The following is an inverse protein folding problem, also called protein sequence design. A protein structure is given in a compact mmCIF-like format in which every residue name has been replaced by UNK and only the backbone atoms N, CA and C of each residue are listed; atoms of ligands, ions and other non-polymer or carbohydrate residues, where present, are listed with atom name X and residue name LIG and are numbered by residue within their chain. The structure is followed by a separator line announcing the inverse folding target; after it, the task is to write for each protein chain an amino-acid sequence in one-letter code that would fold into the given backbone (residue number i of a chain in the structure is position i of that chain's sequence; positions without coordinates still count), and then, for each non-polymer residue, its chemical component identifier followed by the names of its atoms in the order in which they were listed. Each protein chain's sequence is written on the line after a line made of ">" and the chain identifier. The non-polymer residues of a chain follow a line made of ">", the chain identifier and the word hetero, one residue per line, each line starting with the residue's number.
data_IF_041119191148
#
_entry.id   IF_041119191148
#
_cell.length_a   1.000
_cell.length_b   1.000
_cell.length_c   1.000
_cell.angle_alpha   90.00
_cell.angle_beta   90.00
_cell.angle_gamma   90.00
#
_symmetry.space_group_name_H-M   'P 1'
#
loop_
_entity.id
_entity.type
_entity.pdbx_description
1 polymer ?
#
# COMPACT_ATOMS: atom_id res chain seq x y z
N UNK A 1 -4.36 -57.35 -19.21
CA UNK A 1 -5.33 -56.88 -20.01
C UNK A 1 -4.85 -55.57 -21.06
N UNK A 2 -5.32 -55.97 -21.80
CA UNK A 2 -5.35 -54.47 -22.82
C UNK A 2 -5.70 -53.73 -22.67
N UNK A 3 -5.79 -52.40 -22.73
CA UNK A 3 -6.32 -51.28 -22.46
C UNK A 3 -5.97 -50.04 -24.16
N UNK A 4 -6.84 -49.17 -24.23
CA UNK A 4 -6.35 -48.24 -25.54
C UNK A 4 -5.56 -46.51 -24.69
N UNK A 5 -4.53 -46.02 -24.86
CA UNK A 5 -4.27 -45.08 -23.99
C UNK A 5 -4.97 -43.77 -24.35
N UNK A 6 -5.36 -43.04 -23.33
CA UNK A 6 -6.12 -42.03 -23.62
C UNK A 6 -6.02 -40.93 -24.22
N UNK A 7 -4.43 -40.64 -24.21
CA UNK A 7 -4.21 -39.52 -25.18
C UNK A 7 -3.70 -39.96 -26.68
N UNK A 8 -3.19 -40.87 -26.97
CA UNK A 8 -2.96 -41.59 -28.60
C UNK A 8 -3.98 -42.46 -29.15
N UNK A 9 -4.65 -42.89 -28.00
CA UNK A 9 -5.63 -44.40 -28.73
C UNK A 9 -4.56 -45.57 -28.90
N UNK A 10 -3.51 -45.73 -28.80
CA UNK A 10 -2.95 -46.98 -29.13
C UNK A 10 -3.43 -48.26 -28.10
N UNK A 11 -2.98 -49.34 -28.71
CA UNK A 11 -3.15 -50.45 -27.49
C UNK A 11 -2.13 -50.86 -26.54
N UNK A 12 -2.21 -51.02 -24.90
CA UNK A 12 -1.07 -50.66 -24.51
C UNK A 12 -1.01 -52.37 -23.51
N UNK A 13 -0.83 -52.99 -23.35
CA UNK A 13 -0.62 -54.12 -21.79
C UNK A 13 -0.21 -53.17 -20.59
N UNK A 14 -1.68 -53.03 -19.80
CA UNK A 14 -1.47 -52.32 -18.90
C UNK A 14 -0.59 -53.05 -17.50
N UNK A 15 0.64 -52.54 -16.84
CA UNK A 15 1.19 -52.89 -15.76
C UNK A 15 0.58 -52.65 -14.66
N UNK A 16 -0.03 -51.35 -14.18
CA UNK A 16 -0.73 -51.31 -13.12
C UNK A 16 -1.92 -50.40 -13.56
N UNK A 17 -2.92 -50.66 -12.21
CA UNK A 17 -4.53 -50.36 -12.67
C UNK A 17 -4.77 -49.28 -12.85
N UNK A 18 -3.94 -48.49 -11.89
CA UNK A 18 -3.84 -46.77 -12.46
C UNK A 18 -3.18 -46.59 -13.83
N UNK A 19 -2.67 -47.19 -14.71
CA UNK A 19 -1.64 -46.63 -15.49
C UNK A 19 -2.81 -46.46 -17.05
N UNK A 20 -3.05 -44.91 -17.26
CA UNK A 20 -3.84 -44.67 -18.05
C UNK A 20 -3.40 -44.50 -19.59
N UNK A 21 -2.63 -44.45 -19.52
CA UNK A 21 -1.20 -43.95 -20.98
C UNK A 21 -0.32 -45.21 -21.26
N UNK A 22 0.00 -45.11 -22.99
CA UNK A 22 1.15 -46.10 -22.96
C UNK A 22 2.42 -45.81 -22.64
N UNK A 23 2.82 -44.50 -22.66
CA UNK A 23 4.43 -43.88 -22.90
C UNK A 23 3.95 -42.74 -21.30
N UNK A 24 5.31 -42.42 -20.88
CA UNK A 24 5.62 -41.40 -20.20
C UNK A 24 5.39 -39.99 -20.98
N UNK A 25 5.12 -40.01 -22.39
CA UNK A 25 5.33 -38.65 -23.07
C UNK A 25 3.93 -39.10 -22.99
N UNK A 26 2.84 -39.61 -23.53
CA UNK A 26 1.33 -39.25 -23.34
C UNK A 26 1.17 -38.80 -22.50
N UNK A 27 1.47 -38.98 -21.08
CA UNK A 27 1.30 -38.65 -19.89
C UNK A 27 1.42 -37.53 -19.52
N UNK A 28 2.73 -37.04 -20.16
CA UNK A 28 3.55 -35.64 -20.44
C UNK A 28 2.61 -34.67 -20.91
N UNK A 29 2.28 -35.07 -22.37
CA UNK A 29 1.69 -34.13 -22.93
C UNK A 29 0.11 -33.87 -22.82
N UNK A 30 -0.29 -35.16 -22.07
CA UNK A 30 -1.75 -34.88 -21.32
C UNK A 30 -2.09 -33.94 -20.78
N UNK A 31 -0.84 -33.99 -19.53
CA UNK A 31 -0.53 -32.89 -18.75
C UNK A 31 -0.05 -31.45 -18.81
N UNK A 32 0.43 -31.28 -20.12
CA UNK A 32 0.40 -29.76 -20.53
C UNK A 32 -0.41 -29.76 -21.32
N UNK A 33 -1.28 -29.64 -22.01
CA UNK A 33 -2.88 -29.75 -22.64
C UNK A 33 -3.27 -29.53 -21.77
N UNK A 34 -3.58 -29.76 -20.61
CA UNK A 34 -4.35 -30.07 -19.22
C UNK A 34 -4.25 -28.38 -18.26
N UNK A 35 -2.56 -28.25 -18.86
CA UNK A 35 -2.56 -27.40 -17.96
C UNK A 35 -2.17 -26.04 -18.73
N UNK A 36 -2.60 -26.22 -20.19
CA UNK A 36 -2.38 -25.05 -21.18
C UNK A 36 -3.95 -24.86 -21.37
N UNK A 37 -4.81 -25.38 -21.32
CA UNK A 37 -6.21 -25.22 -21.27
C UNK A 37 -6.78 -24.49 -19.70
N UNK A 38 -6.40 -24.96 -18.90
CA UNK A 38 -6.28 -24.47 -17.50
C UNK A 38 -5.89 -23.19 -17.48
N UNK A 39 -4.66 -22.76 -17.67
CA UNK A 39 -3.79 -21.63 -17.92
C UNK A 39 -4.83 -20.33 -18.83
N UNK A 40 -5.38 -21.09 -20.14
CA UNK A 40 -6.58 -20.11 -20.97
C UNK A 40 -7.09 -19.82 -20.14
N UNK A 41 -8.35 -20.49 -19.52
CA UNK A 41 -9.51 -20.48 -19.05
C UNK A 41 -9.17 -19.73 -17.54
N UNK A 42 -8.06 -19.23 -17.20
CA UNK A 42 -7.66 -18.74 -15.98
C UNK A 42 -7.69 -17.39 -16.37
N UNK A 43 -6.47 -17.34 -16.62
CA UNK A 43 -6.21 -15.81 -18.07
C UNK A 43 -7.69 -14.89 -18.33
N UNK A 44 -8.56 -15.87 -19.25
CA UNK A 44 -9.69 -14.96 -19.80
C UNK A 44 -10.66 -14.76 -18.62
N UNK A 45 -10.58 -15.27 -17.33
CA UNK A 45 -11.68 -15.38 -16.19
C UNK A 45 -10.78 -13.97 -15.80
N UNK A 46 -9.98 -13.82 -14.96
CA UNK A 46 -9.30 -12.94 -14.42
C UNK A 46 -9.20 -11.69 -15.68
N UNK A 47 -9.04 -11.34 -16.73
CA UNK A 47 -9.33 -10.16 -17.60
C UNK A 47 -10.50 -10.09 -17.73
N UNK A 48 -11.99 -10.58 -18.07
CA UNK A 48 -13.11 -10.49 -17.90
C UNK A 48 -13.01 -9.79 -16.31
N UNK A 49 -12.65 -9.81 -15.32
CA UNK A 49 -12.92 -9.82 -13.55
C UNK A 49 -12.53 -8.09 -13.82
N UNK A 50 -10.92 -8.34 -14.25
CA UNK A 50 -10.30 -6.90 -14.65
C UNK A 50 -10.93 -5.58 -15.15
N UNK A 51 -11.66 -6.31 -16.28
CA UNK A 51 -12.08 -4.86 -17.07
C UNK A 51 -13.86 -4.60 -16.83
N UNK A 52 -14.19 -6.05 -16.20
CA UNK A 52 -15.29 -5.18 -15.09
C UNK A 52 -14.95 -4.11 -13.83
N UNK A 53 -14.02 -4.82 -13.02
CA UNK A 53 -13.35 -3.96 -11.84
C UNK A 53 -13.18 -1.99 -12.50
N UNK A 54 -12.55 -2.14 -13.60
CA UNK A 54 -12.46 -1.13 -14.46
C UNK A 54 -13.86 -0.29 -14.86
N UNK A 55 -14.64 -0.76 -15.23
CA UNK A 55 -15.58 -0.36 -15.64
C UNK A 55 -16.34 0.17 -14.63
N UNK A 56 -16.42 -0.30 -13.11
CA UNK A 56 -16.88 0.06 -12.23
C UNK A 56 -15.97 1.29 -11.73
N UNK A 57 -14.87 1.32 -11.80
CA UNK A 57 -14.29 2.10 -11.08
C UNK A 57 -14.49 3.32 -11.84
N UNK A 58 -15.16 3.63 -13.26
CA UNK A 58 -14.73 4.57 -13.36
C UNK A 58 -16.22 5.21 -13.81
N UNK A 59 -16.96 4.48 -12.87
CA UNK A 59 -18.37 5.03 -12.52
C UNK A 59 -18.49 5.57 -11.36
N UNK A 60 -17.28 5.99 -10.79
CA UNK A 60 -16.96 6.36 -9.86
C UNK A 60 -17.65 8.00 -9.51
N UNK A 61 -19.07 8.32 -9.03
CA UNK A 61 -19.65 9.43 -9.06
C UNK A 61 -18.91 10.49 -7.96
N UNK A 62 -18.18 11.60 -8.89
CA UNK A 62 -18.03 12.81 -7.84
C UNK A 62 -18.70 13.64 -7.61
N UNK A 63 -18.78 13.80 -6.39
CA UNK A 63 -19.64 14.64 -5.07
C UNK A 63 -19.02 15.87 -4.91
N UNK A 64 -19.86 16.36 -4.48
CA UNK A 64 -18.89 17.74 -4.06
C UNK A 64 -19.36 17.54 -2.99
N UNK A 65 -17.85 17.92 -2.03
CA UNK A 65 -17.61 17.54 -0.82
C UNK A 65 -16.91 19.26 0.07
N UNK A 66 -17.27 19.71 1.01
CA UNK A 66 -16.74 20.90 1.50
C UNK A 66 -15.35 20.55 2.58
N UNK A 67 -14.25 21.12 2.35
CA UNK A 67 -13.06 20.66 2.99
C UNK A 67 -12.77 21.27 4.24
N UNK A 68 -12.70 19.71 5.26
CA UNK A 68 -12.83 19.96 6.35
C UNK A 68 -11.69 20.68 7.27
N UNK A 69 -10.57 21.65 6.73
CA UNK A 69 -10.04 22.29 6.89
C UNK A 69 -10.29 23.99 6.28
N UNK A 70 -10.12 24.18 5.46
CA UNK A 70 -10.51 25.60 4.66
C UNK A 70 -12.53 25.76 4.75
N UNK A 71 -12.98 24.74 4.64
CA UNK A 71 -14.64 25.15 3.82
C UNK A 71 -14.59 24.55 2.19
N UNK A 72 -14.06 25.07 2.15
CA UNK A 72 -14.30 25.09 0.17
C UNK A 72 -14.80 23.73 -0.41
N UNK A 73 -15.69 24.03 -1.25
CA UNK A 73 -16.31 22.69 -2.02
C UNK A 73 -15.18 22.49 -3.24
N UNK A 74 -15.12 20.98 -2.87
CA UNK A 74 -13.87 20.18 -3.92
C UNK A 74 -14.66 19.13 -4.68
N UNK A 75 -14.00 18.65 -5.99
CA UNK A 75 -14.38 17.39 -6.35
C UNK A 75 -13.74 16.26 -5.96
N UNK A 76 -14.05 15.32 -5.24
CA UNK A 76 -13.12 14.37 -4.97
C UNK A 76 -12.52 13.31 -5.55
N UNK A 77 -11.33 13.14 -5.85
CA UNK A 77 -11.10 11.89 -6.43
C UNK A 77 -10.70 10.63 -5.64
N UNK A 78 -10.73 10.52 -4.94
CA UNK A 78 -10.50 9.36 -3.90
C UNK A 78 -11.61 9.49 -2.83
N UNK A 79 -12.12 8.44 -2.18
CA UNK A 79 -12.71 7.98 -1.27
C UNK A 79 -12.52 8.46 0.14
N UNK A 80 -10.97 8.61 0.26
CA UNK A 80 -10.82 8.64 1.53
C UNK A 80 -10.27 10.77 1.77
N UNK A 81 -10.02 10.96 0.93
CA UNK A 81 -9.95 12.31 0.94
C UNK A 81 -11.34 13.11 2.02
N UNK A 82 -10.63 13.94 2.58
CA UNK A 82 -10.85 14.69 3.51
C UNK A 82 -10.55 16.64 3.03
N UNK A 83 -9.61 16.59 2.55
CA UNK A 83 -9.18 17.82 2.16
C UNK A 83 -9.24 18.51 1.02
N UNK A 84 -9.56 19.83 0.45
CA UNK A 84 -9.32 20.11 -1.54
C UNK A 84 -7.97 19.87 -1.78
N UNK A 85 -6.46 20.04 -1.31
CA UNK A 85 -5.17 20.14 -1.52
C UNK A 85 -4.39 19.92 -0.66
N UNK A 86 -3.05 19.65 -1.29
CA UNK A 86 -2.37 19.01 -0.14
C UNK A 86 -1.87 19.68 0.44
N UNK A 87 -1.62 21.08 0.45
CA UNK A 87 -1.26 22.54 1.65
C UNK A 87 -2.62 22.30 2.76
N UNK A 88 -4.04 22.01 2.46
CA UNK A 88 -5.09 21.27 4.04
C UNK A 88 -5.00 20.23 4.21
N UNK A 89 -4.19 19.63 3.71
CA UNK A 89 -3.78 18.60 5.06
C UNK A 89 -2.94 18.00 5.65
N UNK A 90 -1.57 18.82 5.08
CA UNK A 90 -0.58 19.30 5.74
C UNK A 90 -0.75 19.84 7.23
N UNK A 91 -1.26 21.22 6.91
CA UNK A 91 -1.85 21.91 8.12
C UNK A 91 -3.16 21.28 8.68
N UNK A 92 -3.80 20.55 8.64
CA UNK A 92 -5.12 19.52 9.40
C UNK A 92 -3.94 18.70 10.20
N UNK A 93 -3.29 18.33 9.32
CA UNK A 93 -2.43 17.10 10.29
C UNK A 93 -1.00 17.91 11.19
N UNK A 94 -1.21 19.24 10.95
CA UNK A 94 -0.09 19.98 12.05
C UNK A 94 -1.07 20.06 13.09
N UNK A 95 -1.92 20.84 12.78
CA UNK A 95 -3.42 20.97 14.16
C UNK A 95 -3.71 19.59 14.80
N UNK A 96 -3.93 18.42 14.42
CA UNK A 96 -3.90 17.71 14.78
C UNK A 96 -2.71 16.87 16.08
N UNK A 97 -1.54 16.89 15.11
CA UNK A 97 -0.76 16.91 16.03
C UNK A 97 -0.24 17.57 17.59
N UNK A 98 -0.90 18.95 17.15
CA UNK A 98 -0.65 20.16 18.10
C UNK A 98 -1.70 19.40 18.88
N UNK A 99 -2.92 19.52 18.72
CA UNK A 99 -3.97 18.90 19.78
C UNK A 99 -3.36 17.74 20.75
N UNK A 100 -3.02 16.75 19.85
CA UNK A 100 -2.66 15.79 20.53
C UNK A 100 -1.13 16.26 21.77
N UNK A 101 0.00 17.09 21.09
CA UNK A 101 1.10 17.17 22.25
C UNK A 101 -0.04 18.13 23.03
N UNK A 102 -1.32 18.82 22.85
CA UNK A 102 -1.79 19.77 24.44
C UNK A 102 -2.41 18.96 24.83
N UNK A 103 -2.76 17.41 24.43
CA UNK A 103 -3.46 16.49 25.33
C UNK A 103 -2.53 15.77 25.64
N UNK A 104 -1.55 15.28 25.52
CA UNK A 104 -0.56 14.82 26.25
C UNK A 104 0.11 15.43 27.42
N UNK A 105 0.52 16.91 26.95
CA UNK A 105 1.02 17.93 28.37
C UNK A 105 -0.21 18.19 29.70
N UNK A 106 -1.13 18.14 28.84
CA UNK A 106 -2.77 18.25 30.12
C UNK A 106 -3.02 17.16 31.10
N UNK A 107 -2.32 15.84 29.94
CA UNK A 107 -2.22 14.19 31.02
C UNK A 107 -1.31 14.08 31.40
N UNK A 108 0.06 14.59 31.42
CA UNK A 108 1.22 14.54 32.52
C UNK A 108 1.61 15.96 33.28
N UNK A 109 1.07 17.43 32.98
CA UNK A 109 1.08 18.30 33.80
C UNK A 109 1.18 17.86 35.19
N UNK A 110 0.24 17.13 36.00
CA UNK A 110 0.38 16.61 37.51
C UNK A 110 1.56 15.80 37.62
N UNK A 111 2.31 15.33 36.98
CA UNK A 111 3.08 13.81 36.90
C UNK A 111 4.47 15.20 37.27
N UNK A 112 4.41 16.57 36.99
CA UNK A 112 5.47 17.42 37.51
C UNK A 112 6.30 16.94 38.92
N UNK A 113 5.73 16.23 39.46
CA UNK A 113 5.96 16.03 41.06
C UNK A 113 7.45 14.59 40.67
N UNK A 114 7.18 14.21 39.26
CA UNK A 114 8.51 12.97 38.99
C UNK A 114 9.15 13.39 37.89
N UNK A 115 10.35 13.93 38.44
CA UNK A 115 11.05 14.40 37.88
C UNK A 115 11.99 13.40 36.65
N UNK A 116 10.94 12.65 35.25
CA UNK A 116 11.40 12.00 34.50
C UNK A 116 10.32 12.36 33.49
N UNK A 117 10.74 13.50 32.86
CA UNK A 117 9.96 13.66 31.31
C UNK A 117 11.17 14.41 30.59
N UNK A 118 11.91 13.43 29.95
CA UNK A 118 12.57 13.77 29.28
C UNK A 118 14.26 14.71 28.28
N UNK A 119 14.99 14.53 28.92
CA UNK A 119 16.14 14.90 28.44
C UNK A 119 17.07 14.05 28.74
N UNK A 120 16.73 12.34 28.27
CA UNK A 120 17.34 11.16 28.48
C UNK A 120 18.31 11.18 27.09
N UNK A 121 17.72 11.92 26.21
CA UNK A 121 18.83 12.04 24.90
C UNK A 121 19.19 13.52 24.53
N UNK A 122 19.12 14.69 25.47
CA UNK A 122 19.92 15.32 25.37
C UNK A 122 21.43 15.39 26.67
N UNK A 123 22.19 14.56 26.29
CA UNK A 123 23.40 14.12 26.44
C UNK A 123 24.44 15.49 26.04
N UNK A 124 24.22 16.58 26.83
CA UNK A 124 25.10 17.41 26.78
C UNK A 124 24.91 19.13 26.46
N UNK A 125 24.96 19.82 27.48
CA UNK A 125 24.77 20.89 27.31
C UNK A 125 25.15 21.55 25.32
N UNK A 126 24.36 22.27 24.31
CA UNK A 126 24.65 22.11 23.10
C UNK A 126 26.19 23.42 23.44
N UNK A 127 27.17 22.44 22.78
CA UNK A 127 28.53 22.72 22.77
C UNK A 127 28.53 24.35 22.10
N UNK A 128 28.35 25.38 22.67
CA UNK A 128 28.75 26.65 22.20
C UNK A 128 29.44 26.84 21.84
N UNK A 129 29.59 27.13 20.09
CA UNK A 129 30.86 26.82 19.01
C UNK A 129 30.00 27.87 18.11
N UNK A 130 30.80 28.87 18.91
CA UNK A 130 30.21 30.32 18.64
C UNK A 130 29.90 30.42 16.83
N UNK A 131 30.83 29.32 16.33
CA UNK A 131 30.64 29.47 14.29
C UNK A 131 29.63 28.59 14.50
N UNK A 132 29.29 28.00 14.67
CA UNK A 132 27.99 27.35 14.18
C UNK A 132 26.85 27.74 14.10
N UNK A 133 27.06 28.57 15.59
CA UNK A 133 25.76 29.69 16.28
C UNK A 133 25.71 30.84 14.87
N UNK A 134 27.17 31.51 14.60
CA UNK A 134 26.75 32.63 13.79
C UNK A 134 26.81 32.06 12.61
N UNK A 135 27.11 30.63 11.96
CA UNK A 135 26.26 29.93 10.48
C UNK A 135 25.45 30.29 10.74
N UNK A 136 24.08 29.82 11.47
CA UNK A 136 22.98 29.38 11.46
C UNK A 136 22.17 30.91 11.54
N UNK A 137 23.33 32.14 12.38
CA UNK A 137 22.16 33.13 12.06
C UNK A 137 22.25 34.11 10.43
N UNK A 138 23.76 33.67 9.94
CA UNK A 138 23.87 34.25 8.36
C UNK A 138 22.60 33.19 7.62
N UNK A 139 22.72 31.41 7.86
CA UNK A 139 21.64 31.00 6.94
C UNK A 139 20.01 31.80 7.34
N UNK A 140 19.36 32.30 8.56
CA UNK A 140 18.65 32.71 8.56
C UNK A 140 18.21 33.88 7.88
N UNK A 141 19.31 35.28 7.75
CA UNK A 141 19.62 36.07 7.12
C UNK A 141 19.15 35.69 5.37
N UNK A 142 20.00 35.32 4.73
CA UNK A 142 19.64 34.45 3.78
C UNK A 142 18.21 34.40 3.45
N UNK A 143 18.14 33.26 4.59
CA UNK A 143 15.84 32.92 3.95
C UNK A 143 15.37 34.29 4.15
N UNK A 144 15.25 35.06 4.96
CA UNK A 144 14.72 36.47 5.42
C UNK A 144 14.92 37.60 4.03
N UNK A 145 15.96 37.42 3.37
CA UNK A 145 16.37 38.47 1.97
C UNK A 145 17.09 39.34 2.66
N UNK A 146 17.73 39.08 3.74
CA UNK A 146 18.13 40.37 4.65
C UNK A 146 19.72 40.02 4.28
#
# INVERSE_FOLDING_TARGET
>A
MKKKCQYCGTEFIQQASAQKYCSRECAAEERRQRRQKYNRDYYQKTRKQRKLRIKQKKKRIYYKLTCKWCGKSYTRTNRRSKYCCAPCKVFAHMEQNLQAVRKYQRRYQHSEKQGMLGNSNLKGEPKADPVLELQAVQNEKKRLGI
#
